data_IF_417156090930
#
_entry.id   IF_417156090930
#
_cell.length_a   1.000
_cell.length_b   1.000
_cell.length_c   1.000
_cell.angle_alpha   90.00
_cell.angle_beta   90.00
_cell.angle_gamma   90.00
#
_symmetry.space_group_name_H-M   'P 1'
#
loop_
_entity.id
_entity.type
_entity.pdbx_description
1 polymer ?
#
# COMPACT_ATOMS: atom_id res chain seq x y z
N UNK A 1 24.23 0.77 4.65
CA UNK A 1 23.19 -0.06 4.23
C UNK A 1 22.16 -0.51 4.94
N UNK A 2 20.83 0.57 5.02
CA UNK A 2 19.68 0.74 6.03
C UNK A 2 18.57 0.42 5.20
N UNK A 3 18.34 -0.39 4.77
CA UNK A 3 17.14 -0.86 3.67
C UNK A 3 15.95 -1.16 4.34
N UNK A 4 15.68 -1.54 5.51
CA UNK A 4 15.13 -2.80 6.07
C UNK A 4 13.94 -2.35 6.93
N UNK A 5 13.39 -1.10 6.57
CA UNK A 5 12.27 -0.56 7.56
C UNK A 5 10.60 -0.20 7.07
N UNK A 6 10.94 -0.89 5.32
CA UNK A 6 9.45 -1.00 4.76
C UNK A 6 8.52 -2.01 4.32
N UNK A 7 7.08 -1.62 5.12
CA UNK A 7 6.57 -3.19 4.70
C UNK A 7 6.45 -3.33 3.60
N UNK A 8 6.35 -5.08 3.30
CA UNK A 8 6.20 -5.65 2.42
C UNK A 8 4.80 -6.81 2.33
N UNK A 9 3.84 -6.42 1.60
CA UNK A 9 3.29 -7.59 1.55
C UNK A 9 3.24 -9.23 0.79
N UNK A 10 3.89 -9.77 1.68
CA UNK A 10 4.10 -11.19 1.63
C UNK A 10 4.21 -11.93 2.80
N UNK A 11 3.16 -13.16 2.20
CA UNK A 11 3.23 -13.42 3.47
C UNK A 11 4.54 -14.73 3.83
N UNK A 12 4.92 -15.37 2.93
CA UNK A 12 6.41 -15.68 3.08
C UNK A 12 7.26 -14.57 3.86
N UNK A 13 7.66 -12.97 3.65
CA UNK A 13 8.55 -12.52 3.95
C UNK A 13 8.17 -11.81 5.19
N UNK A 14 6.89 -12.05 5.31
CA UNK A 14 6.19 -10.84 6.81
C UNK A 14 6.17 -11.55 7.86
N UNK A 15 6.77 -13.02 7.66
CA UNK A 15 6.58 -13.31 9.22
C UNK A 15 8.39 -13.40 9.75
N UNK A 16 9.00 -13.26 8.75
CA UNK A 16 10.68 -12.78 9.07
C UNK A 16 11.04 -11.54 9.80
N UNK A 17 10.07 -10.67 9.80
CA UNK A 17 10.69 -9.17 9.83
C UNK A 17 9.87 -8.18 11.07
N UNK A 18 8.46 -9.03 11.39
CA UNK A 18 7.87 -8.12 12.27
C UNK A 18 8.27 -8.20 13.85
N UNK A 19 9.17 -7.01 13.91
CA UNK A 19 9.01 -6.31 15.19
C UNK A 19 7.79 -5.71 15.39
N UNK A 20 6.97 -5.70 16.73
CA UNK A 20 5.85 -5.05 16.82
C UNK A 20 5.72 -3.36 17.26
N UNK A 21 7.35 -3.08 16.82
CA UNK A 21 7.09 -1.68 17.41
C UNK A 21 7.21 -0.68 15.94
N UNK A 22 6.00 -0.08 16.01
CA UNK A 22 5.53 1.49 15.50
C UNK A 22 6.57 2.15 14.04
N UNK A 23 6.79 1.31 13.17
CA UNK A 23 7.81 1.41 12.06
C UNK A 23 6.61 2.03 11.07
N UNK A 24 6.75 3.68 10.88
CA UNK A 24 5.56 4.70 10.28
C UNK A 24 6.42 3.96 8.96
N UNK A 25 5.39 3.50 7.55
CA UNK A 25 5.65 2.85 6.49
C UNK A 25 6.21 3.70 5.20
N UNK A 26 5.99 5.14 5.84
CA UNK A 26 6.97 6.21 5.22
C UNK A 26 7.40 7.60 6.65
N UNK A 27 8.27 7.51 5.98
CA UNK A 27 9.22 8.80 7.20
C UNK A 27 9.10 10.34 6.39
N UNK A 28 9.08 11.11 7.13
CA UNK A 28 9.12 12.13 6.98
C UNK A 28 10.54 13.15 5.99
N UNK A 29 11.71 11.97 6.10
CA UNK A 29 13.01 11.79 5.90
C UNK A 29 12.79 11.79 4.14
N UNK A 30 11.86 11.64 3.80
CA UNK A 30 11.65 11.31 2.66
C UNK A 30 11.16 12.49 1.31
N UNK A 31 10.50 13.67 2.54
CA UNK A 31 9.44 14.27 1.55
C UNK A 31 10.73 16.00 1.70
N UNK A 32 11.15 16.31 0.45
CA UNK A 32 11.22 17.66 0.03
C UNK A 32 11.78 18.80 0.94
N UNK A 33 10.42 18.80 1.45
CA UNK A 33 10.14 20.00 2.32
C UNK A 33 9.82 19.93 3.85
N UNK A 34 10.65 18.61 4.33
CA UNK A 34 10.64 18.08 5.85
C UNK A 34 9.19 18.00 6.58
N UNK A 35 8.22 18.48 5.39
CA UNK A 35 7.07 17.75 5.53
C UNK A 35 6.21 17.87 6.40
N UNK A 36 5.91 19.72 7.22
CA UNK A 36 5.23 20.01 7.82
C UNK A 36 3.95 19.94 7.68
N UNK A 37 3.70 20.28 6.54
CA UNK A 37 2.46 21.14 5.56
C UNK A 37 1.85 19.56 5.45
N UNK A 38 2.73 18.29 4.84
CA UNK A 38 2.21 17.08 4.52
C UNK A 38 1.78 16.29 5.55
N UNK A 39 2.14 16.65 7.05
CA UNK A 39 2.34 15.96 7.81
C UNK A 39 0.68 15.19 8.26
N UNK A 40 -0.26 16.07 7.77
CA UNK A 40 -1.99 15.38 8.35
C UNK A 40 -2.15 14.19 7.28
N UNK A 41 -2.00 14.69 6.31
CA UNK A 41 -1.81 13.64 5.19
C UNK A 41 -1.22 12.38 5.09
N UNK A 42 0.02 12.78 5.71
CA UNK A 42 1.09 11.68 6.12
C UNK A 42 0.85 10.84 6.54
N UNK A 43 -0.09 11.12 7.72
CA UNK A 43 -0.56 10.31 9.20
C UNK A 43 -1.78 9.41 8.58
N UNK A 44 -2.31 10.12 7.89
CA UNK A 44 -3.66 9.28 7.17
C UNK A 44 -3.39 8.28 6.24
N UNK A 45 -2.23 8.52 5.41
CA UNK A 45 -1.68 7.63 4.45
C UNK A 45 -0.91 6.41 5.34
N UNK A 46 -0.09 6.67 6.35
CA UNK A 46 0.30 5.67 7.13
C UNK A 46 -0.43 5.08 7.87
N UNK A 47 -1.33 5.45 8.49
CA UNK A 47 -2.96 4.72 9.28
C UNK A 47 -3.24 3.69 8.20
N UNK A 48 -3.76 4.32 6.77
CA UNK A 48 -4.23 3.81 5.66
C UNK A 48 -3.42 2.19 5.16
N UNK A 49 -2.26 2.81 4.93
CA UNK A 49 -0.68 1.69 4.76
C UNK A 49 -0.84 0.23 5.76
N UNK A 50 -1.09 0.63 7.12
CA UNK A 50 -1.09 -0.14 8.47
C UNK A 50 -2.63 -0.68 8.09
N UNK A 51 -3.36 -0.41 8.33
CA UNK A 51 -4.83 -1.40 8.32
C UNK A 51 -4.37 -1.78 7.20
N UNK A 52 -4.41 -1.62 5.71
CA UNK A 52 -3.51 -2.16 4.49
C UNK A 52 -3.05 -3.78 5.20
N UNK A 53 -2.35 -3.10 5.87
CA UNK A 53 -1.15 -4.69 5.77
C UNK A 53 -1.90 -5.44 7.07
N UNK A 54 -2.77 -5.28 7.84
CA UNK A 54 -2.86 -5.73 9.11
C UNK A 54 -4.39 -6.42 8.24
N UNK A 55 -5.20 -5.96 7.31
CA UNK A 55 -5.92 -6.96 6.50
C UNK A 55 -5.56 -7.89 5.66
N UNK A 56 -4.32 -7.70 4.64
CA UNK A 56 -3.96 -8.74 4.59
C UNK A 56 -3.20 -9.96 4.94
N UNK A 57 -2.90 -9.77 6.13
CA UNK A 57 -2.18 -10.41 7.05
C UNK A 57 -3.50 -11.41 7.84
N UNK A 58 -4.51 -11.17 8.12
CA UNK A 58 -5.84 -11.65 8.15
C UNK A 58 -6.44 -12.49 6.69
N UNK A 59 -5.40 -11.61 5.35
CA UNK A 59 -6.46 -12.66 4.34
C UNK A 59 -7.82 -11.89 3.98
N UNK A 60 -8.49 -10.99 4.75
CA UNK A 60 -9.19 -9.36 4.40
C UNK A 60 -8.93 -8.98 3.12
N UNK A 61 -8.13 -10.09 1.42
CA UNK A 61 -7.65 -9.20 0.86
C UNK A 61 -8.45 -7.78 0.04
N UNK A 62 -10.07 -7.40 0.12
CA UNK A 62 -10.58 -6.26 -0.66
C UNK A 62 -10.85 -5.30 0.53
N UNK A 63 -10.48 -5.90 1.51
CA UNK A 63 -10.23 -4.68 3.02
C UNK A 63 -8.93 -3.94 2.67
N UNK A 64 -7.98 -5.19 2.49
CA UNK A 64 -6.62 -4.24 2.32
C UNK A 64 -6.15 -3.55 0.97
N UNK A 65 -7.31 -3.55 0.22
CA UNK A 65 -7.23 -2.96 -1.84
C UNK A 65 -7.93 -1.63 -0.85
N UNK A 66 -9.11 -1.63 -0.32
CA UNK A 66 -9.80 -0.41 -0.08
C UNK A 66 -9.04 0.45 0.60
N UNK A 67 -8.42 -0.44 1.76
CA UNK A 67 -7.50 0.86 2.64
C UNK A 67 -6.26 1.66 1.55
N UNK A 68 -5.99 0.96 0.48
CA UNK A 68 -4.90 1.41 -0.73
C UNK A 68 -5.46 2.09 -0.97
N UNK A 69 -6.76 2.24 -1.62
CA UNK A 69 -7.31 2.68 -2.59
C UNK A 69 -7.65 4.40 -1.69
N UNK A 70 -7.88 4.61 -0.61
CA UNK A 70 -8.14 5.41 0.29
C UNK A 70 -6.81 6.57 0.33
N UNK A 71 -5.95 5.82 1.05
CA UNK A 71 -4.98 5.86 1.04
C UNK A 71 -4.09 6.91 -0.10
N UNK A 72 -4.84 6.26 -1.16
CA UNK A 72 -4.30 6.68 -2.91
C UNK A 72 -4.92 8.32 -3.00
N UNK A 73 -6.26 8.39 -2.86
CA UNK A 73 -7.08 9.17 -3.08
C UNK A 73 -6.40 10.35 -1.94
N UNK A 74 -5.72 9.93 -0.76
CA UNK A 74 -5.68 11.24 -0.06
C UNK A 74 -4.67 11.58 -0.93
N UNK A 75 -3.98 11.32 -1.80
CA UNK A 75 -2.50 11.72 -2.48
C UNK A 75 -3.39 12.69 -3.46
N UNK A 76 -4.28 12.48 -4.29
CA UNK A 76 -4.81 13.27 -5.12
C UNK A 76 -5.06 14.63 -4.42
N UNK A 77 -5.79 14.99 -2.85
CA UNK A 77 -6.19 15.87 -2.35
C UNK A 77 -4.74 17.12 -1.77
N UNK A 78 -3.57 16.10 -1.75
CA UNK A 78 -2.63 16.43 -1.51
C UNK A 78 -1.72 17.61 -2.74
N UNK A 79 -2.31 16.94 -4.19
CA UNK A 79 -1.82 18.25 -5.20
C UNK A 79 -2.23 19.25 -5.41
N UNK A 80 -2.98 19.94 -4.59
CA UNK A 80 -3.55 21.18 -4.52
C UNK A 80 -2.47 22.25 -3.87
N UNK A 81 -1.63 21.38 -2.56
CA UNK A 81 -1.13 21.99 -2.03
C UNK A 81 0.80 21.71 -2.33
N UNK A 82 1.58 22.09 -1.40
CA UNK A 82 3.63 22.18 -1.52
C UNK A 82 3.37 21.09 -1.74
N UNK A 83 2.92 20.49 -1.57
CA UNK A 83 3.19 18.73 -0.90
C UNK A 83 3.30 17.58 -2.67
N UNK A 84 3.13 18.04 -3.56
CA UNK A 84 3.10 17.58 -4.77
C UNK A 84 4.30 16.75 -4.89
N UNK A 85 5.41 16.79 -4.55
CA UNK A 85 6.33 15.85 -4.39
C UNK A 85 6.68 15.01 -3.50
N UNK A 86 5.85 14.97 -2.63
CA UNK A 86 5.14 13.89 -1.70
C UNK A 86 4.07 13.29 -1.67
N UNK A 87 3.31 13.64 -2.46
CA UNK A 87 2.39 12.84 -3.29
C UNK A 87 2.60 12.05 -4.08
N UNK A 88 3.39 12.17 -4.70
CA UNK A 88 4.32 11.57 -5.73
C UNK A 88 5.22 9.98 -5.03
N UNK A 89 5.65 10.21 -3.98
CA UNK A 89 6.52 9.33 -3.07
C UNK A 89 5.34 8.73 -2.97
N UNK A 90 4.37 8.94 -2.27
CA UNK A 90 3.02 8.29 -1.29
C UNK A 90 2.58 7.77 -2.52
N UNK A 91 2.33 7.99 -3.61
CA UNK A 91 1.94 7.28 -4.62
C UNK A 91 2.17 5.83 -5.65
N UNK A 92 3.68 6.39 -5.47
CA UNK A 92 4.77 5.39 -5.92
C UNK A 92 4.58 3.90 -4.65
N UNK A 93 4.62 4.19 -3.14
CA UNK A 93 4.40 3.21 -2.27
C UNK A 93 3.27 2.35 -2.36
N UNK A 94 2.07 2.99 -2.29
CA UNK A 94 0.60 2.80 -2.46
C UNK A 94 0.57 1.77 -3.43
N UNK A 95 0.75 2.11 -4.73
CA UNK A 95 1.03 1.97 -6.04
C UNK A 95 1.77 0.23 -5.87
N UNK A 96 2.62 0.40 -5.19
CA UNK A 96 3.99 -0.54 -5.13
C UNK A 96 2.93 -1.64 -3.91
N UNK A 97 2.39 -1.49 -3.00
CA UNK A 97 1.52 -2.25 -2.18
C UNK A 97 0.53 -2.87 -2.88
N UNK A 98 -0.31 -2.26 -3.96
CA UNK A 98 -0.86 -2.85 -4.35
C UNK A 98 -0.69 -3.89 -5.34
N UNK A 99 0.16 -3.90 -6.30
CA UNK A 99 0.98 -4.77 -6.95
C UNK A 99 1.14 -5.77 -6.27
N UNK A 100 2.20 -5.77 -5.28
CA UNK A 100 2.81 -7.22 -4.11
C UNK A 100 1.19 -7.75 -3.94
N UNK A 101 0.18 -6.96 -3.35
CA UNK A 101 -1.17 -7.71 -3.25
C UNK A 101 -1.45 -8.27 -4.56
N UNK A 102 -2.12 -8.02 -5.76
CA UNK A 102 -2.31 -8.34 -6.81
C UNK A 102 -1.25 -10.13 -6.88
N UNK A 103 0.26 -10.09 -7.07
CA UNK A 103 0.76 -10.69 -7.34
C UNK A 103 0.73 -11.83 -6.48
N UNK A 104 0.59 -11.78 -4.87
CA UNK A 104 0.23 -12.71 -4.07
C UNK A 104 -0.82 -13.56 -4.09
N UNK A 105 -1.97 -12.73 -4.48
CA UNK A 105 -3.52 -12.89 -5.36
C UNK A 105 -3.03 -14.10 -6.37
N UNK A 106 -2.22 -13.38 -7.31
CA UNK A 106 -2.20 -14.58 -8.66
C UNK A 106 -1.76 -15.29 -8.73
N UNK A 107 -0.48 -15.93 -7.22
CA UNK A 107 0.03 -17.25 -6.85
C UNK A 107 -1.15 -17.80 -6.52
N UNK A 108 -1.60 -17.37 -5.40
CA UNK A 108 -2.92 -18.21 -4.60
C UNK A 108 -4.04 -19.13 -6.08
N UNK A 109 -4.04 -18.32 -6.69
CA UNK A 109 -4.76 -18.17 -8.14
C UNK A 109 -4.60 -19.48 -9.42
N UNK A 110 -3.09 -19.24 -9.12
CA UNK A 110 -2.38 -20.20 -10.05
C UNK A 110 -1.80 -21.29 -9.59
N UNK A 111 -1.65 -22.14 -10.86
CA UNK A 111 -1.17 -23.19 -10.60
C UNK A 111 -1.83 -24.73 -10.10
N UNK A 112 -1.38 -25.74 -9.97
CA UNK A 112 -2.44 -27.21 -10.13
C UNK A 112 -3.54 -27.31 -9.15
N UNK A 113 -2.95 -26.70 -7.63
CA UNK A 113 -3.75 -26.44 -7.45
C UNK A 113 -5.16 -24.71 -6.58
N UNK A 114 -5.52 -24.80 -8.32
CA UNK A 114 -5.56 -23.51 -8.17
C UNK A 114 -6.79 -23.19 -7.51
N UNK A 115 -6.74 -22.42 -6.25
CA UNK A 115 -8.57 -21.88 -5.70
C UNK A 115 -9.08 -20.88 -6.13
N UNK A 116 -10.19 -21.03 -6.82
CA UNK A 116 -11.20 -19.97 -7.02
C UNK A 116 -11.51 -19.09 -6.17
N UNK A 117 -10.88 -19.17 -4.75
CA UNK A 117 -11.93 -18.50 -3.44
C UNK A 117 -10.89 -16.97 -3.87
N UNK A 118 -9.92 -17.56 -4.29
CA UNK A 118 -8.98 -15.38 -4.20
C UNK A 118 -9.58 -14.92 -5.46
N UNK A 119 -10.21 -15.61 -6.44
CA UNK A 119 -10.34 -14.81 -7.86
C UNK A 119 -10.99 -13.69 -7.91
N UNK A 120 -12.13 -13.15 -6.85
CA UNK A 120 -12.43 -12.08 -7.28
C UNK A 120 -11.92 -11.10 -6.44
N UNK A 121 -10.98 -11.51 -5.47
CA UNK A 121 -10.24 -10.30 -4.81
C UNK A 121 -9.15 -10.41 -5.72
N UNK A 122 -8.58 -10.77 -6.36
CA UNK A 122 -7.47 -10.48 -7.71
C UNK A 122 -7.88 -9.56 -9.03
N UNK A 123 -9.45 -10.03 -9.15
CA UNK A 123 -10.06 -9.07 -10.22
C UNK A 123 -10.27 -7.53 -10.00
N UNK A 124 -10.68 -7.58 -8.35
CA UNK A 124 -11.01 -6.53 -7.67
C UNK A 124 -9.87 -5.43 -7.55
N UNK A 125 -8.07 -6.07 -7.02
CA UNK A 125 -7.37 -5.51 -7.10
C UNK A 125 -6.52 -4.84 -8.55
N UNK A 126 -7.05 -6.07 -9.44
CA UNK A 126 -6.54 -5.69 -10.86
C UNK A 126 -7.41 -4.54 -11.21
N UNK A 127 -8.60 -4.40 -11.06
CA UNK A 127 -9.27 -2.93 -11.43
C UNK A 127 -8.96 -2.22 -10.80
N UNK A 128 -8.80 -2.13 -9.81
CA UNK A 128 -8.05 -0.98 -8.52
C UNK A 128 -6.59 -0.34 -9.13
N UNK A 129 -5.89 -1.01 -9.51
CA UNK A 129 -4.53 -0.61 -10.06
C UNK A 129 -4.68 0.24 -11.41
N UNK A 130 -5.67 -0.68 -12.43
CA UNK A 130 -5.98 0.08 -13.51
C UNK A 130 -6.88 1.55 -13.69
N UNK A 131 -7.91 1.70 -12.22
CA UNK A 131 -8.49 2.87 -11.88
C UNK A 131 -7.22 3.69 -11.69
N UNK A 132 -6.39 4.08 -10.77
CA UNK A 132 -5.60 4.94 -9.50
C UNK A 132 -4.48 4.88 -10.94
N UNK A 133 -4.06 4.16 -11.69
CA UNK A 133 -3.16 4.33 -12.90
C UNK A 133 -3.56 5.22 -14.35
N UNK A 134 -4.96 5.47 -14.47
CA UNK A 134 -5.13 6.48 -15.60
C UNK A 134 -6.06 7.69 -14.19
N UNK A 135 -5.72 7.69 -13.08
CA UNK A 135 -5.73 9.36 -12.58
C UNK A 135 -4.75 9.98 -12.15
N UNK A 136 -3.27 9.31 -12.78
CA UNK A 136 -2.14 9.89 -12.67
C UNK A 136 -1.43 10.22 -14.19
#
# INVERSE_FOLDING_TARGET
>A
MEDNKRWVFSKVKAEQKFSKSSVEAIHLESCPQHGDNCKAHRAVINECLKNSFEFFMQSHYDQAVNELKKAFNETLTMEQETCAKCAELFRLRITTSLEQIQQELQKMTSGFFKSNRHKPSLEYATTVINELKGKV
#
